data_IF_350681622031
#
_entry.id   IF_350681622031
#
_cell.length_a   1.000
_cell.length_b   1.000
_cell.length_c   1.000
_cell.angle_alpha   90.00
_cell.angle_beta   90.00
_cell.angle_gamma   90.00
#
_symmetry.space_group_name_H-M   'P 1'
#
loop_
_entity.id
_entity.type
_entity.pdbx_description
1 polymer ?
#
# COMPACT_ATOMS: atom_id res chain seq x y z
N UNK A 1 -4.93 -16.53 -5.10
CA UNK A 1 -5.31 -15.63 -6.68
C UNK A 1 -4.01 -14.84 -6.49
N UNK A 2 -3.41 -14.88 -7.42
CA UNK A 2 -1.95 -14.39 -7.61
C UNK A 2 -1.64 -13.13 -8.73
N UNK A 3 -0.73 -12.19 -9.24
CA UNK A 3 -0.93 -11.59 -9.90
C UNK A 3 0.97 -11.55 -10.27
N UNK A 4 1.83 -12.67 -10.51
CA UNK A 4 2.89 -12.75 -10.45
C UNK A 4 3.26 -12.50 -12.48
N UNK A 5 2.64 -12.54 -13.27
CA UNK A 5 2.37 -12.08 -14.47
C UNK A 5 2.71 -11.14 -14.90
N UNK A 6 1.70 -10.38 -14.22
CA UNK A 6 1.64 -9.17 -14.24
C UNK A 6 2.73 -8.11 -13.61
N UNK A 7 3.57 -9.07 -12.43
CA UNK A 7 4.56 -8.06 -11.55
C UNK A 7 5.88 -8.11 -12.42
N UNK A 8 5.48 -9.45 -13.54
CA UNK A 8 7.08 -9.76 -14.26
C UNK A 8 6.85 -8.91 -15.43
N UNK A 9 5.87 -8.39 -15.79
CA UNK A 9 5.50 -7.41 -16.87
C UNK A 9 5.77 -6.03 -16.46
N UNK A 10 5.18 -5.65 -15.26
CA UNK A 10 5.61 -4.04 -14.67
C UNK A 10 7.07 -4.11 -14.36
N UNK A 11 8.16 -5.31 -14.03
CA UNK A 11 9.60 -5.23 -13.78
C UNK A 11 10.02 -5.10 -15.06
N UNK A 12 9.99 -5.84 -16.56
CA UNK A 12 10.40 -5.46 -17.45
C UNK A 12 9.80 -4.25 -17.97
N UNK A 13 8.68 -3.50 -18.01
CA UNK A 13 8.13 -2.01 -18.23
C UNK A 13 9.53 -1.03 -17.82
N UNK A 14 9.59 -1.31 -16.55
CA UNK A 14 10.25 -0.10 -15.60
C UNK A 14 11.99 -0.19 -15.64
N UNK A 15 12.54 -1.35 -16.32
CA UNK A 15 13.75 -2.09 -16.77
C UNK A 15 14.56 -2.35 -15.14
N UNK A 16 14.24 -3.10 -14.48
CA UNK A 16 14.24 -3.86 -13.16
C UNK A 16 14.10 -5.56 -13.27
N UNK A 17 13.92 -5.98 -14.49
CA UNK A 17 13.74 -7.80 -14.64
C UNK A 17 14.83 -7.88 -13.69
N UNK A 18 16.32 -7.88 -13.56
CA UNK A 18 17.59 -8.03 -12.75
C UNK A 18 17.90 -7.58 -11.55
N UNK A 19 16.45 -6.54 -11.12
CA UNK A 19 16.62 -5.83 -9.71
C UNK A 19 17.01 -6.67 -8.36
N UNK A 20 17.70 -5.78 -7.52
CA UNK A 20 18.03 -6.54 -6.35
C UNK A 20 16.58 -6.40 -5.38
N UNK A 21 15.98 -7.38 -4.78
CA UNK A 21 14.71 -7.31 -4.15
C UNK A 21 15.05 -6.89 -2.74
N UNK A 22 14.27 -6.09 -2.27
CA UNK A 22 14.48 -5.70 -0.87
C UNK A 22 12.87 -6.36 0.03
N UNK A 23 13.28 -6.23 1.04
CA UNK A 23 12.43 -7.02 2.28
C UNK A 23 11.01 -5.97 2.54
N UNK A 24 11.09 -4.56 2.67
CA UNK A 24 9.76 -3.80 2.78
C UNK A 24 9.51 -2.86 1.85
N UNK A 25 8.49 -2.69 1.08
CA UNK A 25 7.41 -2.32 0.58
C UNK A 25 8.16 -0.46 0.46
N UNK A 26 8.42 0.01 1.70
CA UNK A 26 8.88 1.21 2.07
C UNK A 26 10.27 1.58 2.70
N UNK A 27 11.24 2.12 2.78
CA UNK A 27 11.95 2.32 3.78
C UNK A 27 11.12 3.22 5.41
N UNK A 28 11.30 2.50 6.15
CA UNK A 28 10.86 2.91 7.83
C UNK A 28 11.46 4.49 7.79
N UNK A 29 12.20 4.63 7.66
CA UNK A 29 12.75 5.89 7.95
C UNK A 29 12.27 7.42 7.09
N UNK A 30 12.27 6.78 5.78
CA UNK A 30 12.00 7.73 4.62
C UNK A 30 10.89 7.58 3.97
N UNK A 31 9.36 7.15 4.36
CA UNK A 31 8.19 6.15 3.21
C UNK A 31 8.26 6.66 2.18
N UNK A 32 7.84 8.10 2.50
CA UNK A 32 8.20 8.61 0.96
C UNK A 32 9.23 8.62 -0.31
N UNK A 33 10.90 8.82 0.51
CA UNK A 33 11.72 8.78 0.18
C UNK A 33 12.36 10.31 0.83
N UNK A 34 13.63 10.53 0.64
CA UNK A 34 14.38 11.59 1.26
C UNK A 34 14.45 12.79 0.27
N UNK A 35 13.82 14.03 1.11
CA UNK A 35 13.58 15.48 -0.43
C UNK A 35 15.20 15.94 -0.11
N UNK A 36 16.00 15.66 0.75
CA UNK A 36 17.62 16.01 0.81
C UNK A 36 18.19 15.61 -0.21
N UNK A 37 17.96 14.13 -0.84
CA UNK A 37 18.33 13.74 -1.77
C UNK A 37 18.55 14.28 -3.22
N UNK A 38 19.23 14.23 -3.66
CA UNK A 38 19.00 14.80 -5.02
C UNK A 38 19.28 13.54 -6.25
N UNK A 39 18.15 13.56 -6.77
CA UNK A 39 17.53 12.24 -7.60
C UNK A 39 17.61 12.78 -9.00
N UNK A 40 18.23 11.51 -9.62
CA UNK A 40 17.87 11.56 -11.24
C UNK A 40 16.83 12.40 -11.87
N UNK A 41 17.25 13.17 -12.74
CA UNK A 41 15.87 13.94 -13.26
C UNK A 41 15.23 13.02 -14.41
N UNK A 42 13.89 13.34 -14.45
CA UNK A 42 13.06 11.90 -14.62
C UNK A 42 11.92 12.57 -16.14
N UNK A 43 12.35 12.47 -17.35
CA UNK A 43 11.71 12.91 -18.40
C UNK A 43 10.07 12.82 -18.33
N UNK A 44 9.48 13.62 -18.52
CA UNK A 44 7.68 13.35 -18.23
C UNK A 44 7.56 13.05 -16.79
N UNK A 45 7.86 13.20 -15.77
CA UNK A 45 8.05 12.64 -14.76
C UNK A 45 6.54 12.67 -13.65
N UNK A 46 5.31 13.29 -14.10
CA UNK A 46 4.43 13.54 -14.03
C UNK A 46 3.69 12.30 -14.80
N UNK A 47 3.33 12.08 -15.93
CA UNK A 47 2.89 11.29 -16.56
C UNK A 47 3.60 9.63 -16.26
N UNK A 48 4.65 9.69 -16.02
CA UNK A 48 5.34 8.33 -16.24
C UNK A 48 4.58 7.78 -14.40
N UNK A 49 4.86 8.74 -13.26
CA UNK A 49 4.32 8.22 -11.99
C UNK A 49 3.12 7.75 -12.31
N UNK A 50 2.17 9.45 -12.30
CA UNK A 50 0.60 8.36 -12.59
C UNK A 50 0.22 6.83 -13.37
N UNK A 51 1.28 6.61 -14.78
CA UNK A 51 1.07 5.38 -14.45
C UNK A 51 1.44 4.49 -14.24
N UNK A 52 2.79 4.73 -13.29
CA UNK A 52 3.12 3.83 -11.88
C UNK A 52 2.62 3.03 -10.97
N UNK A 53 2.07 4.30 -10.57
CA UNK A 53 1.39 4.45 -9.04
C UNK A 53 -0.42 3.75 -9.07
N UNK A 54 -0.92 4.06 -10.82
CA UNK A 54 -2.01 3.57 -11.42
C UNK A 54 -2.15 1.86 -11.37
N UNK A 55 -0.76 1.44 -11.85
CA UNK A 55 -0.46 0.36 -11.95
C UNK A 55 -0.29 -0.92 -10.58
N UNK A 56 0.52 0.16 -9.49
CA UNK A 56 0.38 -0.16 -8.18
C UNK A 56 -0.71 -0.45 -7.36
N UNK A 57 -1.74 0.73 -7.49
CA UNK A 57 -3.04 0.99 -6.90
C UNK A 57 -4.13 -0.39 -7.63
N UNK A 58 -3.64 -0.82 -8.40
CA UNK A 58 -4.59 -1.96 -9.53
C UNK A 58 -3.80 -3.53 -8.40
N UNK A 59 -2.45 -3.60 -8.44
CA UNK A 59 -1.89 -4.40 -7.70
C UNK A 59 -2.64 -4.48 -6.04
N UNK A 60 -2.39 -3.44 -5.58
CA UNK A 60 -2.56 -3.21 -4.03
C UNK A 60 -4.02 -3.75 -3.84
N UNK A 61 -5.26 -3.64 -4.88
CA UNK A 61 -6.36 -3.34 -4.79
C UNK A 61 -7.03 -4.87 -4.67
N UNK A 62 -6.33 -5.96 -5.89
CA UNK A 62 -6.87 -7.21 -6.31
C UNK A 62 -5.81 -8.19 -5.57
N UNK A 63 -4.89 -8.29 -5.15
CA UNK A 63 -3.90 -9.38 -4.84
C UNK A 63 -3.11 -9.07 -3.78
N UNK A 64 -2.62 -7.87 -3.51
CA UNK A 64 -0.98 -7.17 -3.00
C UNK A 64 -1.79 -5.86 -1.77
N UNK A 65 -2.79 -6.27 -0.86
CA UNK A 65 -3.32 -6.03 0.49
C UNK A 65 -1.85 -5.20 1.14
N UNK A 66 -0.62 -5.76 1.17
CA UNK A 66 0.24 -5.68 1.60
C UNK A 66 1.45 -4.60 1.18
N UNK A 67 0.87 -3.81 -0.11
CA UNK A 67 1.64 -2.53 -0.43
C UNK A 67 0.50 -0.94 -0.74
N UNK A 68 -0.70 -1.68 -0.09
CA UNK A 68 -1.76 -0.69 -0.06
C UNK A 68 -1.66 0.49 0.79
N UNK A 69 -0.65 0.53 1.86
CA UNK A 69 -0.33 1.95 3.04
C UNK A 69 0.40 2.85 1.95
N UNK A 70 1.75 1.77 1.49
CA UNK A 70 2.71 2.89 0.58
C UNK A 70 2.40 3.34 -0.72
N UNK A 71 1.23 2.64 -1.11
CA UNK A 71 0.24 2.88 -2.52
C UNK A 71 -0.51 4.14 -2.39
N UNK A 72 -1.22 4.39 -1.51
CA UNK A 72 -2.18 5.26 -0.88
C UNK A 72 -1.26 6.73 -0.46
N UNK A 73 -0.13 6.74 0.29
CA UNK A 73 0.67 7.37 0.30
C UNK A 73 1.36 8.11 -0.65
N UNK A 74 1.55 7.34 -1.80
CA UNK A 74 2.25 7.87 -3.05
C UNK A 74 1.17 8.50 -3.67
N UNK A 75 0.21 8.06 -3.91
CA UNK A 75 -1.19 8.37 -4.51
C UNK A 75 -1.28 9.91 -3.99
N UNK A 76 -1.61 10.41 -2.60
CA UNK A 76 -1.55 11.49 -2.71
C UNK A 76 -0.84 12.65 -2.97
N UNK A 77 0.59 12.29 -4.08
CA UNK A 77 1.35 13.13 -4.26
C UNK A 77 0.80 13.07 -5.74
N UNK A 78 -0.19 12.79 -6.49
CA UNK A 78 -0.48 12.76 -7.98
C UNK A 78 -0.69 13.93 -8.13
N UNK A 79 -0.96 14.83 -8.00
CA UNK A 79 -1.10 16.81 -8.31
C UNK A 79 0.35 17.06 -8.85
N UNK A 80 1.39 16.71 -8.28
CA UNK A 80 2.80 17.01 -7.92
C UNK A 80 3.69 16.35 -7.15
N UNK A 81 4.07 15.28 -8.17
CA UNK A 81 5.41 14.32 -7.95
C UNK A 81 6.39 14.89 -7.90
N UNK A 82 7.05 14.53 -6.92
CA UNK A 82 9.03 14.92 -7.26
C UNK A 82 9.34 13.26 -7.53
N UNK A 83 10.60 13.60 -7.92
CA UNK A 83 11.53 12.70 -8.14
C UNK A 83 12.14 11.36 -7.20
N UNK A 84 11.80 11.89 -5.82
CA UNK A 84 11.84 10.63 -4.17
C UNK A 84 10.58 9.95 -4.73
N UNK A 85 9.27 10.48 -4.74
CA UNK A 85 7.94 9.68 -4.83
C UNK A 85 8.17 8.97 -5.92
N UNK A 86 8.60 9.46 -7.70
CA UNK A 86 8.98 8.00 -8.26
C UNK A 86 10.16 6.92 -7.96
N UNK A 87 10.96 7.23 -7.22
CA UNK A 87 12.03 6.13 -6.73
C UNK A 87 11.77 5.41 -5.54
N UNK A 88 10.44 6.14 -4.65
CA UNK A 88 9.67 5.19 -3.84
C UNK A 88 8.93 4.25 -4.73
N UNK A 89 8.45 4.52 -5.53
CA UNK A 89 7.34 3.84 -6.45
C UNK A 89 7.84 2.62 -6.73
N UNK A 90 9.32 3.02 -7.29
CA UNK A 90 10.11 2.11 -8.03
C UNK A 90 10.93 1.09 -6.76
N UNK A 91 11.19 1.72 -5.30
CA UNK A 91 10.98 0.49 -4.57
C UNK A 91 10.09 -0.58 -4.34
N UNK A 92 8.79 0.12 -4.49
CA UNK A 92 7.62 -1.30 -4.14
C UNK A 92 7.84 -2.40 -5.03
N UNK A 93 8.33 -1.98 -6.78
CA UNK A 93 8.77 -2.74 -7.51
C UNK A 93 9.86 -4.15 -6.83
N UNK A 94 11.05 -3.36 -6.85
CA UNK A 94 12.26 -4.07 -5.60
C UNK A 94 11.76 -5.00 -4.69
N UNK A 95 10.65 -4.57 -4.33
CA UNK A 95 9.62 -5.33 -3.00
C UNK A 95 8.87 -6.62 -3.84
N UNK A 96 8.17 -6.09 -4.40
CA UNK A 96 7.30 -6.98 -5.33
C UNK A 96 7.89 -8.01 -6.33
N UNK A 97 9.44 -7.95 -6.63
CA UNK A 97 10.08 -8.98 -7.22
C UNK A 97 10.44 -10.23 -6.14
N UNK A 98 10.53 -9.43 -5.14
CA UNK A 98 11.40 -10.49 -4.02
C UNK A 98 10.36 -11.16 -3.16
N UNK A 99 8.75 -10.75 -3.72
CA UNK A 99 7.62 -11.83 -2.83
C UNK A 99 6.69 -11.69 -3.97
N UNK A 100 7.09 -11.88 -5.21
CA UNK A 100 6.26 -12.58 -6.91
C UNK A 100 5.05 -14.02 -6.11
N UNK A 101 5.58 -14.67 -5.02
CA UNK A 101 4.55 -16.28 -4.82
C UNK A 101 3.99 -15.48 -3.72
N UNK A 102 3.75 -14.46 -3.32
CA UNK A 102 2.53 -14.03 -2.20
C UNK A 102 1.45 -14.20 -2.87
N UNK A 103 0.46 -14.54 -2.81
CA UNK A 103 -1.02 -14.89 -2.95
C UNK A 103 -2.18 -14.43 -1.65
N UNK A 104 -3.32 -14.64 -2.21
CA UNK A 104 -4.37 -14.60 -1.29
C UNK A 104 -5.02 -15.85 -2.00
N UNK A 105 -4.75 -16.90 -0.69
CA UNK A 105 -5.51 -17.94 -0.41
C UNK A 105 -7.05 -18.10 0.01
N UNK A 106 -7.74 -18.72 -0.87
CA UNK A 106 -9.38 -18.80 -0.85
C UNK A 106 -9.77 -20.31 -0.55
N UNK A 107 -9.78 -21.27 1.18
CA UNK A 107 -9.98 -22.27 1.40
C UNK A 107 -11.19 -22.85 1.52
N UNK A 108 -12.01 -23.84 0.82
CA UNK A 108 -13.04 -24.21 0.35
C UNK A 108 -13.33 -25.17 2.13
N UNK A 109 -12.50 -25.83 2.47
CA UNK A 109 -12.68 -26.60 3.69
C UNK A 109 -12.86 -26.04 5.12
N UNK A 110 -12.62 -24.55 5.35
CA UNK A 110 -13.01 -24.02 6.27
C UNK A 110 -14.22 -24.39 7.37
N UNK A 111 -14.30 -25.65 8.21
CA UNK A 111 -15.33 -25.68 9.15
C UNK A 111 -15.88 -24.25 9.83
N UNK A 112 -15.01 -23.33 9.87
CA UNK A 112 -15.49 -22.08 10.54
C UNK A 112 -16.28 -20.94 9.73
N UNK A 113 -17.39 -20.94 9.58
CA UNK A 113 -18.07 -19.91 8.56
C UNK A 113 -18.66 -18.82 9.36
N UNK A 114 -17.05 -17.96 10.25
CA UNK A 114 -17.07 -17.23 11.29
C UNK A 114 -16.47 -15.63 10.34
N UNK A 115 -17.39 -14.46 10.43
CA UNK A 115 -16.66 -13.12 9.78
C UNK A 115 -16.22 -12.88 10.86
N UNK A 116 -14.95 -12.41 11.14
CA UNK A 116 -14.00 -11.34 11.78
C UNK A 116 -13.47 -10.39 11.25
N UNK A 117 -12.79 -9.36 11.95
CA UNK A 117 -11.90 -7.82 11.52
C UNK A 117 -10.93 -7.36 12.44
N UNK A 118 -9.85 -6.94 11.78
CA UNK A 118 -8.91 -6.20 12.60
C UNK A 118 -8.83 -5.15 12.28
N UNK A 119 -8.59 -4.06 13.11
CA UNK A 119 -8.36 -2.65 12.86
C UNK A 119 -7.28 -2.56 13.50
N UNK A 120 -6.62 -1.48 13.02
CA UNK A 120 -5.27 -0.76 13.80
C UNK A 120 -5.57 1.03 13.05
N UNK A 121 -5.13 1.65 13.81
CA UNK A 121 -4.52 3.06 13.29
C UNK A 121 -3.19 3.59 13.78
N UNK A 122 -2.64 4.24 12.61
CA UNK A 122 -1.27 4.94 12.75
C UNK A 122 -1.58 6.24 13.33
N UNK A 123 -0.93 6.86 14.87
CA UNK A 123 -1.80 8.06 14.71
C UNK A 123 -0.56 9.25 14.46
N UNK A 124 -1.08 10.52 13.97
CA UNK A 124 -0.76 11.70 13.21
C UNK A 124 0.64 11.45 12.49
N UNK A 125 1.09 10.28 11.81
CA UNK A 125 2.38 10.00 11.24
C UNK A 125 2.29 10.84 10.15
N UNK A 126 1.33 11.69 8.95
CA UNK A 126 1.69 11.97 8.23
C UNK A 126 1.80 13.71 8.26
N UNK A 127 1.69 13.87 6.91
CA UNK A 127 1.44 15.50 7.02
C UNK A 127 0.19 16.28 7.15
N UNK A 128 -0.07 17.13 8.12
CA UNK A 128 -1.08 17.11 8.87
C UNK A 128 -1.53 16.74 9.77
N UNK A 129 -0.78 15.68 10.29
CA UNK A 129 -0.99 15.16 11.67
C UNK A 129 -2.75 14.28 11.77
N UNK A 130 -3.24 13.82 10.16
CA UNK A 130 -4.02 12.91 10.40
C UNK A 130 -3.41 11.49 10.62
N UNK A 131 -4.09 10.85 11.60
CA UNK A 131 -3.88 9.58 11.02
C UNK A 131 -4.49 8.29 10.18
N UNK A 132 -3.39 7.44 10.21
CA UNK A 132 -4.03 6.62 9.10
C UNK A 132 -5.08 5.18 9.56
N UNK A 133 -5.88 4.85 8.97
CA UNK A 133 -6.70 4.02 9.45
C UNK A 133 -6.63 2.70 8.45
N UNK A 134 -6.44 1.26 9.36
CA UNK A 134 -5.96 0.20 8.58
C UNK A 134 -7.54 -0.86 8.88
N UNK A 135 -7.81 -1.22 7.70
CA UNK A 135 -8.69 -2.74 8.46
C UNK A 135 -8.91 -3.98 7.52
N UNK A 136 -8.97 -5.05 8.18
CA UNK A 136 -9.06 -6.65 7.24
C UNK A 136 -9.91 -6.77 7.54
N UNK A 137 -10.99 -7.49 6.62
CA UNK A 137 -11.91 -8.62 7.12
C UNK A 137 -11.61 -9.99 6.21
N UNK A 138 -12.19 -10.66 7.17
CA UNK A 138 -12.06 -12.44 6.77
C UNK A 138 -13.22 -13.03 6.86
N UNK A 139 -13.50 -13.71 5.82
CA UNK A 139 -14.11 -15.06 6.00
C UNK A 139 -13.73 -16.17 6.09
N UNK A 140 -14.08 -17.10 6.68
CA UNK A 140 -14.21 -18.55 6.63
C UNK A 140 -12.25 -18.73 6.64
N UNK A 141 -12.01 -17.76 7.03
CA UNK A 141 -10.17 -17.56 7.46
C UNK A 141 -9.23 -16.92 6.51
N UNK A 142 -10.54 -16.42 5.16
CA UNK A 142 -10.22 -15.88 4.13
C UNK A 142 -10.08 -14.67 4.37
N UNK A 143 -9.13 -13.44 2.79
CA UNK A 143 -8.88 -12.20 3.33
C UNK A 143 -10.39 -11.78 2.13
N UNK A 144 -11.32 -11.26 2.65
CA UNK A 144 -12.36 -10.70 1.80
C UNK A 144 -12.34 -8.71 1.37
N UNK A 145 -11.77 -8.26 2.12
CA UNK A 145 -11.63 -7.21 2.32
C UNK A 145 -10.67 -6.49 2.93
N UNK A 146 -9.78 -5.13 2.47
CA UNK A 146 -8.76 -4.51 3.26
C UNK A 146 -8.94 -2.77 3.15
N UNK A 147 -8.65 -2.29 3.71
CA UNK A 147 -8.72 -0.79 3.33
C UNK A 147 -7.37 -0.26 4.26
N UNK A 148 -6.61 0.74 3.44
CA UNK A 148 -6.00 1.77 4.28
C UNK A 148 -6.32 3.17 3.81
N UNK A 149 -6.88 3.99 5.13
CA UNK A 149 -7.14 5.37 4.90
C UNK A 149 -7.14 6.44 5.41
N UNK A 150 -6.32 7.35 5.29
CA UNK A 150 -6.07 8.48 5.65
C UNK A 150 -7.52 8.77 6.59
N UNK A 151 -7.62 9.52 7.92
CA UNK A 151 -8.70 9.63 8.36
C UNK A 151 -9.15 11.20 8.29
N UNK A 152 -10.28 11.54 7.94
CA UNK A 152 -11.04 12.73 7.38
C UNK A 152 -10.69 14.18 8.41
N UNK A 153 -10.66 13.32 9.76
CA UNK A 153 -10.36 14.42 11.31
C UNK A 153 -8.85 14.31 11.93
N UNK A 154 -8.25 15.08 12.85
CA UNK A 154 -7.58 14.85 13.21
C UNK A 154 -7.81 14.48 14.75
N UNK A 155 -7.01 13.19 15.41
CA UNK A 155 -7.11 12.71 16.53
C UNK A 155 -6.18 13.17 17.35
N UNK A 156 -6.87 14.01 18.42
CA UNK A 156 -6.33 14.37 19.55
C UNK A 156 -5.38 13.23 20.40
N UNK A 157 -5.47 11.77 20.25
CA UNK A 157 -4.80 10.80 20.60
C UNK A 157 -4.31 9.48 20.03
N UNK A 158 -3.64 8.61 20.11
CA UNK A 158 -3.61 6.96 19.48
C UNK A 158 -4.86 6.70 19.86
N UNK A 159 -5.78 6.75 21.01
CA UNK A 159 -6.98 5.73 21.45
C UNK A 159 -7.92 6.63 20.69
N UNK A 160 -7.49 7.62 20.29
CA UNK A 160 -9.03 8.36 19.54
C UNK A 160 -9.07 7.89 18.18
N UNK A 161 -7.91 7.44 17.77
CA UNK A 161 -7.60 7.45 16.13
C UNK A 161 -7.43 5.75 15.93
N UNK A 162 -7.57 4.72 16.77
CA UNK A 162 -8.37 3.49 17.16
C UNK A 162 -9.50 3.05 17.26
N UNK A 163 -10.52 4.38 17.63
CA UNK A 163 -11.58 3.85 18.04
C UNK A 163 -12.51 4.68 16.86
N UNK A 164 -12.00 5.54 16.22
CA UNK A 164 -12.26 6.11 14.78
C UNK A 164 -12.10 4.92 13.92
N UNK A 165 -11.04 3.95 13.80
CA UNK A 165 -10.73 3.24 12.64
C UNK A 165 -11.74 1.94 13.33
N UNK A 166 -11.88 1.89 14.48
CA UNK A 166 -13.11 0.65 15.04
C UNK A 166 -14.39 0.63 13.95
N UNK A 167 -15.05 2.78 14.82
CA UNK A 167 -16.26 2.79 14.20
C UNK A 167 -16.72 2.38 12.89
N UNK A 168 -15.53 2.87 11.47
CA UNK A 168 -15.47 2.81 10.45
C UNK A 168 -15.51 1.13 10.19
N UNK A 169 -15.10 0.23 10.61
CA UNK A 169 -14.86 -1.17 10.64
C UNK A 169 -16.55 -1.48 10.46
N UNK A 170 -17.34 -0.96 11.87
CA UNK A 170 -18.64 -1.55 12.58
C UNK A 170 -19.77 -0.94 11.14
N UNK A 171 -19.64 0.12 10.23
CA UNK A 171 -20.11 0.53 9.58
C UNK A 171 -20.28 0.27 8.27
N UNK A 172 -19.19 -0.95 8.10
CA UNK A 172 -19.26 -1.65 6.69
C UNK A 172 -19.96 -3.28 7.17
N UNK A 173 -20.33 -3.31 8.74
CA UNK A 173 -21.02 -4.29 8.29
C UNK A 173 -22.67 -4.10 8.16
#
# INVERSE_FOLDING_TARGET
MHQSEYITFLLQEYGLSDCKPVRLPADPKAPLGDLSVTYPDVPNLRSVYLKLVGELIYLSVNTRPDISDIVNALAQHNANPEACHFMTAKHVLHYLAGTMDLCLCYDHDSDIHRLHAYTDASWANETGHRSVSGYVWFYTGSLISHVSKKQTTVALSSTEAKYMAATHVTCYT
#
